data_IF_352722235313
#
_entry.id   IF_352722235313
#
_cell.length_a   1.000
_cell.length_b   1.000
_cell.length_c   1.000
_cell.angle_alpha   90.00
_cell.angle_beta   90.00
_cell.angle_gamma   90.00
#
_symmetry.space_group_name_H-M   'P 1'
#
loop_
_entity.id
_entity.type
_entity.pdbx_description
1 polymer ?
#
# COMPACT_ATOMS: atom_id res chain seq x y z
N UNK A 1 -24.04 13.58 -26.34
CA UNK A 1 -22.86 13.97 -27.22
C UNK A 1 -21.77 13.73 -27.21
N UNK A 2 -21.17 12.31 -27.39
CA UNK A 2 -19.53 11.58 -26.41
C UNK A 2 -18.62 12.75 -26.53
N UNK A 3 -17.83 12.99 -25.58
CA UNK A 3 -16.97 13.65 -24.90
C UNK A 3 -15.77 12.79 -25.93
N UNK A 4 -15.18 13.41 -26.99
CA UNK A 4 -13.70 12.93 -27.44
C UNK A 4 -12.70 13.54 -26.86
N UNK A 5 -11.91 13.16 -26.75
CA UNK A 5 -10.70 13.29 -25.87
C UNK A 5 -9.90 12.82 -26.40
N UNK A 6 -8.64 13.71 -27.18
CA UNK A 6 -7.44 12.90 -27.90
C UNK A 6 -6.11 12.97 -26.95
N UNK A 7 -5.61 12.05 -26.64
CA UNK A 7 -4.44 11.72 -26.38
C UNK A 7 -3.61 11.57 -27.27
N UNK A 8 -1.92 12.13 -27.36
CA UNK A 8 -1.20 11.61 -28.27
C UNK A 8 -0.19 10.87 -27.20
N UNK A 9 -0.05 9.85 -27.59
CA UNK A 9 1.14 8.69 -27.03
C UNK A 9 2.10 8.83 -28.73
N UNK A 10 3.25 9.17 -27.72
CA UNK A 10 4.95 9.46 -28.69
C UNK A 10 5.25 8.00 -28.61
N UNK A 11 4.64 7.47 -30.04
CA UNK A 11 6.02 6.64 -30.73
C UNK A 11 6.73 6.83 -31.88
N UNK A 12 7.96 6.95 -31.36
CA UNK A 12 8.72 7.54 -32.93
C UNK A 12 9.37 6.28 -33.48
N UNK A 13 8.76 6.17 -35.41
CA UNK A 13 9.49 5.55 -36.01
C UNK A 13 8.67 5.37 -37.00
N UNK A 14 8.68 6.25 -38.33
CA UNK A 14 8.06 5.69 -40.06
C UNK A 14 6.34 5.38 -39.93
N UNK A 15 6.04 7.01 -40.26
CA UNK A 15 5.24 7.40 -41.81
C UNK A 15 4.12 6.38 -42.01
N UNK A 16 3.08 6.58 -40.27
CA UNK A 16 2.00 6.57 -40.92
C UNK A 16 1.02 7.37 -39.72
N UNK A 17 0.73 8.74 -39.72
CA UNK A 17 0.04 8.92 -38.98
C UNK A 17 -1.56 8.96 -39.08
N UNK A 18 -2.11 8.02 -38.92
CA UNK A 18 -3.60 8.17 -38.39
C UNK A 18 -3.94 7.95 -36.85
N UNK A 19 -4.37 9.11 -36.64
CA UNK A 19 -4.74 9.80 -35.10
C UNK A 19 -5.53 9.11 -35.11
N UNK A 20 -5.83 7.45 -34.52
CA UNK A 20 -7.14 7.24 -33.94
C UNK A 20 -7.48 7.64 -32.72
N UNK A 21 -8.77 8.81 -32.62
CA UNK A 21 -9.65 9.11 -31.88
C UNK A 21 -10.01 7.79 -30.75
N UNK A 22 -9.50 7.50 -29.32
CA UNK A 22 -9.99 6.72 -28.32
C UNK A 22 -11.21 7.27 -28.39
N UNK A 23 -11.78 6.32 -28.04
CA UNK A 23 -13.68 6.39 -27.57
C UNK A 23 -13.69 6.10 -26.07
N UNK A 24 -14.54 6.87 -25.12
CA UNK A 24 -14.67 6.36 -24.04
C UNK A 24 -14.66 4.76 -23.38
N UNK A 25 -15.70 4.68 -24.59
CA UNK A 25 -15.79 3.15 -24.80
C UNK A 25 -14.14 2.11 -24.89
N UNK A 26 -13.41 2.45 -25.08
CA UNK A 26 -11.98 1.99 -25.48
C UNK A 26 -11.17 2.26 -23.97
N UNK A 27 -11.46 3.34 -23.46
CA UNK A 27 -10.99 3.55 -22.18
C UNK A 27 -11.96 3.12 -20.93
N UNK A 28 -12.92 2.30 -20.85
CA UNK A 28 -14.07 1.54 -20.12
C UNK A 28 -13.19 0.47 -20.64
N UNK A 29 -12.82 -0.26 -21.68
CA UNK A 29 -12.71 -1.40 -21.86
C UNK A 29 -11.18 -2.15 -21.48
N UNK A 30 -10.15 -0.16 -21.47
CA UNK A 30 -9.04 -0.39 -21.27
C UNK A 30 -9.06 -0.61 -19.82
N UNK A 31 -9.47 -0.28 -18.95
CA UNK A 31 -9.50 -0.47 -17.32
C UNK A 31 -10.18 -1.47 -16.82
N UNK A 32 -11.21 -1.69 -17.54
CA UNK A 32 -11.47 -3.57 -17.29
C UNK A 32 -10.71 -4.49 -17.71
N UNK A 33 -10.30 -4.12 -18.57
CA UNK A 33 -8.89 -5.41 -19.28
C UNK A 33 -7.79 -5.10 -17.90
N UNK A 34 -7.34 -3.92 -17.37
CA UNK A 34 -6.72 -4.00 -16.42
C UNK A 34 -6.93 -4.36 -15.25
N UNK A 35 -8.14 -3.87 -14.73
CA UNK A 35 -8.72 -4.57 -13.29
C UNK A 35 -8.61 -5.93 -13.15
N UNK A 36 -9.00 -6.85 -14.51
CA UNK A 36 -8.74 -8.31 -14.51
C UNK A 36 -7.41 -9.13 -14.76
N UNK A 37 -6.82 -8.17 -15.55
CA UNK A 37 -4.92 -8.94 -15.76
C UNK A 37 -4.43 -9.18 -14.16
N UNK A 38 -5.03 -8.66 -13.28
CA UNK A 38 -4.04 -8.41 -11.94
C UNK A 38 -5.02 -9.35 -10.58
N UNK A 39 -4.58 -9.93 -9.84
CA UNK A 39 -5.20 -10.88 -8.76
C UNK A 39 -4.33 -10.79 -7.33
N UNK A 40 -4.77 -10.74 -6.45
CA UNK A 40 -4.29 -11.14 -5.12
C UNK A 40 -4.27 -12.25 -4.96
N UNK A 41 -2.62 -13.30 -4.76
CA UNK A 41 -2.48 -14.52 -4.92
C UNK A 41 -3.64 -14.93 -3.40
N UNK A 42 -4.49 -14.31 -2.86
CA UNK A 42 -5.00 -15.21 -1.60
C UNK A 42 -6.32 -13.89 -1.85
N UNK A 43 -7.66 -14.45 -1.16
CA UNK A 43 -8.54 -13.56 -0.52
C UNK A 43 -8.25 -12.45 0.47
N UNK A 44 -7.53 -13.12 1.45
CA UNK A 44 -6.96 -11.69 2.42
C UNK A 44 -5.94 -11.69 2.58
N UNK A 45 -5.15 -10.78 2.16
CA UNK A 45 -3.31 -10.99 2.52
C UNK A 45 -3.02 -10.20 3.46
N UNK A 46 -2.47 -11.15 4.34
CA UNK A 46 -2.00 -10.95 5.94
C UNK A 46 -0.62 -11.36 5.92
N UNK A 47 0.31 -10.51 5.84
CA UNK A 47 1.85 -11.09 5.55
C UNK A 47 2.24 -11.68 7.28
N UNK A 48 2.67 -12.96 7.04
CA UNK A 48 3.76 -13.28 7.85
C UNK A 48 4.80 -13.40 8.26
N UNK A 49 5.69 -12.99 7.36
CA UNK A 49 7.18 -12.34 7.34
C UNK A 49 7.72 -12.17 6.00
N UNK A 50 7.92 -11.45 5.74
CA UNK A 50 8.53 -10.36 5.07
C UNK A 50 10.12 -10.68 4.03
N UNK A 51 10.24 -10.80 3.00
CA UNK A 51 11.44 -10.79 2.30
C UNK A 51 12.73 -10.21 3.15
N UNK A 52 13.80 -10.73 2.81
CA UNK A 52 15.46 -9.95 3.46
C UNK A 52 15.70 -11.10 4.80
N UNK A 53 16.50 -10.50 5.30
CA UNK A 53 17.52 -11.01 6.30
C UNK A 53 16.42 -11.20 7.58
N UNK A 54 16.10 -12.39 8.19
CA UNK A 54 15.69 -12.90 9.07
C UNK A 54 16.15 -14.17 10.04
N UNK A 55 15.40 -14.40 11.53
CA UNK A 55 15.73 -15.54 12.21
C UNK A 55 15.48 -16.51 10.91
N UNK A 56 16.51 -17.60 11.41
CA UNK A 56 15.60 -19.24 10.53
C UNK A 56 15.10 -19.47 11.58
N UNK A 57 13.84 -19.85 11.11
CA UNK A 57 12.69 -20.60 12.07
C UNK A 57 13.10 -21.94 12.54
N UNK A 58 14.22 -22.64 12.12
CA UNK A 58 14.26 -23.74 12.73
C UNK A 58 15.25 -24.13 13.42
N UNK A 59 16.67 -22.77 13.39
CA UNK A 59 17.25 -23.40 14.42
C UNK A 59 18.00 -21.90 14.44
N UNK A 60 17.33 -20.35 14.60
CA UNK A 60 17.41 -19.22 15.24
C UNK A 60 18.80 -18.34 14.11
N UNK A 61 19.52 -18.90 13.47
CA UNK A 61 20.56 -18.17 13.02
C UNK A 61 19.74 -17.09 11.77
N UNK A 62 20.55 -15.98 11.40
CA UNK A 62 20.50 -14.77 11.11
C UNK A 62 20.34 -15.53 9.21
N UNK A 63 19.15 -15.81 8.43
CA UNK A 63 18.94 -16.05 7.04
C UNK A 63 18.08 -15.70 6.34
N UNK A 64 18.89 -15.10 4.44
CA UNK A 64 18.00 -14.23 4.16
C UNK A 64 16.94 -14.69 3.48
N UNK A 65 15.49 -14.69 4.01
CA UNK A 65 14.23 -14.61 3.51
C UNK A 65 14.21 -14.28 2.10
N UNK A 66 14.18 -15.93 0.84
CA UNK A 66 13.77 -15.14 -0.20
C UNK A 66 12.44 -15.21 -0.83
N UNK A 67 11.75 -14.87 -0.46
CA UNK A 67 10.03 -14.55 -0.65
C UNK A 67 9.32 -14.21 0.40
N UNK A 68 8.21 -13.65 0.41
CA UNK A 68 7.04 -13.54 1.12
C UNK A 68 6.51 -14.77 1.72
N UNK A 69 6.08 -14.31 3.33
CA UNK A 69 5.46 -15.80 3.61
C UNK A 69 3.80 -14.73 4.20
N UNK A 70 2.69 -15.44 3.52
CA UNK A 70 0.99 -14.96 3.63
C UNK A 70 0.43 -16.43 4.63
N UNK A 71 -0.26 -15.46 5.35
CA UNK A 71 -1.37 -16.40 6.02
C UNK A 71 -2.08 -16.87 5.53
N UNK A 72 -1.92 -18.05 5.12
CA UNK A 72 -3.25 -19.06 4.95
C UNK A 72 -2.84 -20.46 5.32
N UNK A 73 -4.27 -21.01 5.25
CA UNK A 73 -4.62 -22.21 5.75
C UNK A 73 -5.88 -23.03 5.14
N UNK A 74 -5.39 -24.11 4.04
CA UNK A 74 -5.58 -24.66 3.44
C UNK A 74 -6.73 -24.38 2.17
N UNK A 75 -6.42 -22.77 1.65
CA UNK A 75 -7.43 -21.99 1.18
C UNK A 75 -6.63 -21.64 -0.57
N UNK A 76 -7.60 -21.69 -1.12
CA UNK A 76 -7.26 -21.20 -2.83
C UNK A 76 -6.30 -20.39 -2.88
N UNK A 77 -5.02 -21.04 -3.95
CA UNK A 77 -4.21 -19.66 -4.14
C UNK A 77 -3.98 -19.25 -5.77
N UNK A 78 -4.15 -18.45 -5.80
CA UNK A 78 -5.00 -17.79 -7.32
C UNK A 78 -3.72 -17.04 -7.90
N UNK A 79 -3.60 -17.36 -9.15
CA UNK A 79 -2.56 -16.26 -10.22
C UNK A 79 -2.89 -14.94 -10.01
N UNK A 80 -1.35 -14.58 -9.60
CA UNK A 80 -1.06 -12.63 -9.97
C UNK A 80 -1.54 -12.14 -10.82
N UNK A 81 -0.93 -12.79 -11.86
CA UNK A 81 -1.06 -12.33 -13.23
C UNK A 81 -1.41 -13.13 -14.28
N UNK A 82 -1.94 -12.99 -15.44
CA UNK A 82 -1.67 -13.29 -16.68
C UNK A 82 -0.97 -14.12 -17.07
N UNK A 83 -0.64 -15.08 -17.45
CA UNK A 83 0.47 -15.30 -17.84
C UNK A 83 0.30 -17.04 -18.51
N UNK A 84 1.34 -17.94 -18.10
CA UNK A 84 1.81 -19.46 -18.48
C UNK A 84 2.20 -20.26 -17.23
N UNK A 85 2.21 -21.32 -17.31
CA UNK A 85 2.76 -22.09 -15.96
C UNK A 85 4.12 -22.85 -16.66
N UNK A 86 5.52 -22.22 -15.87
CA UNK A 86 6.68 -22.29 -16.06
C UNK A 86 7.57 -23.91 -15.84
N UNK A 87 6.30 -24.25 -14.49
CA UNK A 87 6.62 -25.19 -13.90
C UNK A 87 6.07 -25.59 -12.85
N UNK A 88 5.69 -26.87 -12.67
CA UNK A 88 5.31 -27.28 -11.53
C UNK A 88 6.06 -28.41 -10.68
N UNK A 89 5.96 -28.46 -9.75
CA UNK A 89 6.65 -29.77 -9.01
C UNK A 89 7.02 -29.88 -7.54
N UNK A 90 8.14 -30.70 -6.99
CA UNK A 90 8.31 -30.63 -5.28
C UNK A 90 9.42 -30.49 -4.93
N UNK A 91 10.13 -30.00 -4.46
CA UNK A 91 11.66 -30.03 -3.66
C UNK A 91 11.39 -29.86 -2.33
N UNK A 92 12.33 -30.27 -1.48
CA UNK A 92 12.37 -30.48 -0.08
C UNK A 92 12.40 -28.93 0.55
N UNK A 93 12.85 -28.09 -0.09
CA UNK A 93 12.42 -26.62 0.30
C UNK A 93 11.30 -25.77 0.19
N UNK A 94 10.97 -25.83 -0.57
CA UNK A 94 9.33 -25.38 -1.60
C UNK A 94 8.31 -26.15 -1.11
N UNK A 95 8.40 -27.35 -1.11
CA UNK A 95 7.29 -28.73 -1.21
C UNK A 95 7.04 -28.31 -2.19
N UNK A 96 5.52 -28.22 -2.56
CA UNK A 96 4.65 -28.55 -3.73
C UNK A 96 5.20 -27.20 -4.05
N UNK A 97 5.29 -26.71 -5.53
CA UNK A 97 5.23 -25.73 -6.06
C UNK A 97 4.53 -25.40 -7.48
N UNK A 98 4.00 -24.65 -7.98
CA UNK A 98 3.85 -23.83 -9.08
C UNK A 98 4.31 -22.67 -9.56
N UNK A 99 5.14 -22.32 -10.55
CA UNK A 99 5.97 -21.48 -11.05
C UNK A 99 5.21 -20.57 -11.83
N UNK A 100 4.71 -19.21 -11.94
CA UNK A 100 3.59 -18.70 -13.27
C UNK A 100 4.90 -17.95 -13.72
N UNK A 101 4.78 -17.98 -15.42
CA UNK A 101 6.27 -16.69 -15.83
C UNK A 101 4.40 -15.21 -16.86
N UNK A 102 4.91 -14.18 -16.55
CA UNK A 102 4.29 -13.59 -16.98
C UNK A 102 4.91 -12.38 -17.43
N UNK A 103 5.18 -11.43 -18.73
CA UNK A 103 6.49 -10.83 -19.13
C UNK A 103 7.73 -11.68 -18.90
N UNK A 104 8.37 -10.29 -18.16
CA UNK A 104 10.18 -11.06 -18.09
C UNK A 104 9.81 -11.19 -16.53
N UNK A 105 8.96 -11.68 -15.77
CA UNK A 105 8.69 -12.03 -14.27
C UNK A 105 8.65 -13.51 -14.13
N UNK A 106 8.97 -14.29 -13.26
CA UNK A 106 8.10 -15.23 -12.58
C UNK A 106 8.05 -15.32 -10.90
N UNK A 107 6.55 -15.73 -10.91
CA UNK A 107 6.35 -15.70 -9.51
C UNK A 107 6.26 -17.48 -8.94
N UNK A 108 6.84 -18.14 -8.00
CA UNK A 108 6.49 -19.69 -7.53
C UNK A 108 5.69 -18.58 -6.67
N UNK A 109 4.41 -19.63 -6.58
CA UNK A 109 3.73 -20.26 -5.33
C UNK A 109 4.04 -21.73 -4.62
N UNK A 110 4.38 -21.45 -3.14
CA UNK A 110 5.17 -22.44 -2.74
C UNK A 110 4.44 -23.03 -1.43
N UNK A 111 4.79 -24.40 -0.65
CA UNK A 111 4.05 -25.35 0.29
C UNK A 111 2.37 -25.93 0.47
N UNK A 112 2.71 -25.90 -1.24
CA UNK A 112 1.05 -26.52 -1.16
C UNK A 112 0.50 -27.72 -1.27
N UNK A 113 -0.44 -27.82 -0.82
CA UNK A 113 -1.05 -29.08 -0.56
C UNK A 113 -1.50 -29.49 -1.46
N UNK A 114 -1.56 -29.28 -2.74
CA UNK A 114 -2.17 -29.26 -3.91
C UNK A 114 -1.58 -28.65 -5.12
N UNK A 115 -1.90 -28.92 -6.31
CA UNK A 115 -1.85 -28.25 -7.52
C UNK A 115 -2.51 -29.28 -8.39
N UNK A 116 -3.15 -27.58 -9.49
CA UNK A 116 -4.48 -27.46 -10.19
C UNK A 116 -4.47 -27.40 -11.41
N UNK A 117 -2.57 -27.39 -11.85
CA UNK A 117 -2.44 -27.04 -13.36
C UNK A 117 -0.94 -27.26 -13.01
N UNK A 118 -0.84 -27.39 -14.66
CA UNK A 118 0.38 -28.19 -15.37
C UNK A 118 0.98 -27.12 -16.44
N UNK A 119 2.05 -27.37 -16.38
CA UNK A 119 2.98 -26.89 -17.55
C UNK A 119 2.75 -26.39 -18.50
N UNK A 120 3.05 -25.24 -19.12
CA UNK A 120 2.41 -24.69 -20.40
C UNK A 120 1.45 -23.96 -20.60
N UNK A 121 0.10 -24.27 -19.26
CA UNK A 121 -0.87 -24.15 -19.30
C UNK A 121 -0.55 -22.63 -19.32
N UNK A 122 -1.96 -21.78 -20.05
CA UNK A 122 -2.29 -20.53 -20.11
C UNK A 122 -3.35 -20.31 -18.78
N UNK A 123 -3.21 -19.22 -17.88
CA UNK A 123 -3.77 -18.91 -16.48
C UNK A 123 -3.91 -17.42 -16.62
N UNK A 124 -5.03 -17.18 -16.19
CA UNK A 124 -5.54 -15.58 -16.02
C UNK A 124 -5.33 -15.36 -14.84
N UNK A 125 -5.12 -13.89 -14.43
CA UNK A 125 -4.77 -13.40 -13.19
C UNK A 125 -6.40 -13.75 -12.55
N UNK A 126 -6.19 -14.20 -11.30
CA UNK A 126 -7.57 -15.13 -10.37
C UNK A 126 -8.06 -16.35 -10.41
N UNK A 127 -7.10 -16.98 -11.46
CA UNK A 127 -7.40 -18.23 -11.68
C UNK A 127 -7.13 -19.51 -10.83
N UNK A 128 -7.69 -20.21 -9.96
CA UNK A 128 -7.08 -21.03 -9.08
C UNK A 128 -5.48 -22.06 -9.34
N UNK A 129 -4.62 -21.93 -8.79
CA UNK A 129 -3.65 -22.41 -9.35
C UNK A 129 -3.18 -23.73 -8.49
N UNK A 130 -3.96 -23.97 -7.58
CA UNK A 130 -3.52 -25.20 -6.25
C UNK A 130 -4.46 -24.29 -5.24
N UNK A 131 -3.80 -25.40 -4.06
CA UNK A 131 -4.41 -24.85 -2.44
C UNK A 131 -3.24 -24.75 -1.49
N UNK A 132 -3.17 -23.70 -0.93
CA UNK A 132 -2.09 -23.35 -0.27
C UNK A 132 -2.25 -24.72 1.33
N UNK A 133 -0.43 -25.20 1.85
CA UNK A 133 -0.65 -25.79 2.62
C UNK A 133 0.87 -25.86 3.48
N UNK A 134 0.96 -27.49 3.91
CA UNK A 134 2.67 -26.97 4.72
C UNK A 134 3.65 -28.19 4.80
N UNK A 135 3.77 -28.18 3.02
CA UNK A 135 4.75 -28.99 1.93
C UNK A 135 6.23 -28.59 2.33
N UNK A 136 6.65 -29.40 2.13
CA UNK A 136 8.52 -29.25 2.23
C UNK A 136 9.26 -28.07 3.58
N UNK A 137 9.73 -27.50 3.46
CA UNK A 137 10.33 -26.72 4.72
C UNK A 137 8.96 -25.83 5.26
N UNK A 138 8.41 -26.21 5.98
CA UNK A 138 7.84 -25.50 6.65
C UNK A 138 7.47 -25.76 7.44
N UNK A 139 6.91 -24.72 8.67
CA UNK A 139 6.51 -24.97 10.16
C UNK A 139 4.98 -24.97 10.68
N UNK A 140 4.45 -24.48 9.61
CA UNK A 140 2.77 -24.73 9.73
C UNK A 140 2.13 -23.72 8.98
N UNK A 141 0.65 -24.20 8.12
CA UNK A 141 0.24 -23.54 6.78
C UNK A 141 0.58 -22.00 6.72
N UNK A 142 0.49 -21.66 5.39
CA UNK A 142 0.78 -20.50 5.36
C UNK A 142 0.97 -20.85 3.67
N UNK A 143 1.23 -19.28 2.73
CA UNK A 143 1.80 -19.05 1.47
C UNK A 143 2.65 -18.63 0.76
N UNK A 144 3.99 -19.51 1.07
CA UNK A 144 5.31 -18.48 0.72
C UNK A 144 5.20 -17.73 -0.93
N UNK A 145 5.58 -16.96 -1.27
CA UNK A 145 6.08 -16.45 -2.51
C UNK A 145 7.26 -16.35 -2.84
N UNK A 146 7.73 -16.35 -4.01
CA UNK A 146 8.94 -15.51 -4.73
C UNK A 146 8.90 -15.07 -5.75
N UNK A 147 9.36 -13.89 -5.99
CA UNK A 147 9.50 -13.50 -7.53
C UNK A 147 10.77 -13.16 -8.08
N UNK A 148 10.91 -12.97 -9.24
CA UNK A 148 12.45 -12.92 -10.00
C UNK A 148 12.32 -12.29 -11.35
N UNK A 149 12.60 -11.06 -11.44
CA UNK A 149 12.73 -10.41 -12.53
C UNK A 149 13.84 -11.10 -13.80
N UNK A 150 13.64 -11.19 -14.81
CA UNK A 150 15.02 -11.43 -15.59
C UNK A 150 15.62 -12.67 -14.87
N UNK A 151 15.23 -13.65 -14.14
CA UNK A 151 15.89 -14.57 -13.04
C UNK A 151 16.47 -13.92 -11.98
N UNK A 152 16.76 -12.59 -11.98
CA UNK A 152 17.31 -12.10 -10.71
C UNK A 152 16.12 -11.87 -9.39
N UNK A 153 16.04 -12.73 -8.36
CA UNK A 153 15.32 -12.49 -7.09
C UNK A 153 14.45 -10.96 -7.00
N UNK A 154 13.55 -10.82 -6.50
CA UNK A 154 13.43 -9.78 -6.05
C UNK A 154 12.30 -9.80 -5.13
N UNK A 155 11.82 -8.53 -4.62
CA UNK A 155 10.87 -8.64 -3.00
C UNK A 155 9.36 -8.88 -3.85
N UNK A 156 8.82 -9.82 -3.69
CA UNK A 156 7.53 -10.21 -4.19
C UNK A 156 6.31 -8.81 -3.24
N UNK A 157 6.77 -8.42 -2.61
CA UNK A 157 5.71 -7.22 -2.08
C UNK A 157 5.70 -6.47 -2.85
N UNK A 158 6.15 -5.69 -3.69
CA UNK A 158 6.23 -4.85 -4.93
C UNK A 158 5.27 -5.33 -6.00
N UNK A 159 4.54 -6.65 -6.17
CA UNK A 159 3.94 -6.90 -6.73
C UNK A 159 2.10 -6.85 -6.62
N UNK A 160 2.27 -7.28 -5.09
CA UNK A 160 1.52 -7.33 -3.95
C UNK A 160 0.70 -5.64 -4.53
N UNK A 161 1.87 -4.81 -4.33
CA UNK A 161 1.53 -2.85 -4.31
C UNK A 161 0.88 -3.03 -6.05
N UNK A 162 1.94 -3.15 -6.89
CA UNK A 162 1.17 -2.92 -8.57
C UNK A 162 0.19 -3.46 -8.46
N UNK A 163 -0.35 -5.30 -7.86
CA UNK A 163 -1.80 -5.20 -8.20
C UNK A 163 -2.58 -4.52 -7.66
N UNK A 164 -2.38 -3.50 -6.21
CA UNK A 164 -3.07 -3.19 -5.67
C UNK A 164 -3.71 -1.75 -6.79
N UNK A 165 -2.51 -1.17 -6.77
CA UNK A 165 -2.00 0.24 -7.29
C UNK A 165 -3.17 0.09 -8.91
N UNK A 166 -3.08 -1.27 -9.63
CA UNK A 166 -3.65 -1.47 -10.52
C UNK A 166 -5.35 -1.04 -10.75
N UNK A 167 -5.72 -2.34 -9.68
CA UNK A 167 -7.38 -2.12 -8.87
C UNK A 167 -7.92 -1.15 -8.99
N UNK A 168 -7.05 -0.11 -7.81
CA UNK A 168 -7.22 0.95 -7.36
C UNK A 168 -7.42 2.04 -8.94
N UNK A 169 -6.59 2.07 -9.70
CA UNK A 169 -6.71 2.71 -10.71
C UNK A 169 -7.89 2.48 -11.92
N UNK A 170 -8.36 1.21 -11.91
CA UNK A 170 -9.24 0.93 -12.97
C UNK A 170 -10.64 1.13 -12.27
N UNK A 171 -10.96 0.79 -10.83
CA UNK A 171 -11.92 1.20 -9.89
C UNK A 171 -12.32 2.47 -10.22
N UNK A 172 -11.22 3.36 -10.28
CA UNK A 172 -11.39 4.78 -9.98
C UNK A 172 -11.67 5.44 -11.34
N UNK A 173 -11.10 5.21 -12.45
CA UNK A 173 -11.68 5.11 -13.75
C UNK A 173 -12.55 4.86 -14.44
N UNK A 174 -13.39 3.84 -13.94
CA UNK A 174 -14.35 3.22 -14.62
C UNK A 174 -15.43 3.58 -13.36
N UNK A 175 -15.41 4.73 -13.09
CA UNK A 175 -16.50 4.95 -12.04
C UNK A 175 -17.45 3.85 -10.82
N UNK A 176 -16.54 2.73 -11.04
CA UNK A 176 -17.18 1.67 -10.08
C UNK A 176 -17.45 1.84 -8.46
N UNK A 177 -16.59 2.82 -7.78
CA UNK A 177 -17.39 3.41 -6.73
C UNK A 177 -18.18 4.07 -6.71
N UNK A 178 -19.60 3.35 -6.24
CA UNK A 178 -20.52 3.56 -5.23
C UNK A 178 -19.97 2.92 -4.12
N UNK A 179 -18.69 2.75 -3.27
CA UNK A 179 -18.16 2.47 -2.29
C UNK A 179 -17.45 3.67 -1.59
N UNK A 180 -18.09 4.54 -1.46
CA UNK A 180 -17.35 5.30 0.07
C UNK A 180 -16.49 6.42 0.18
N UNK A 181 -16.50 7.35 -0.75
CA UNK A 181 -15.57 8.48 -0.40
C UNK A 181 -16.21 8.66 1.04
N UNK A 182 -15.29 8.40 2.19
CA UNK A 182 -15.38 9.06 2.62
C UNK A 182 -15.67 10.71 3.37
N UNK A 183 -16.82 10.44 3.50
CA UNK A 183 -17.20 12.25 4.08
C UNK A 183 -15.98 12.24 5.31
N UNK A 184 -16.29 13.25 5.39
CA UNK A 184 -15.41 14.44 6.41
C UNK A 184 -16.09 13.80 7.57
N UNK A 185 -17.34 13.84 7.91
CA UNK A 185 -17.92 13.06 8.78
C UNK A 185 -17.78 11.56 9.48
N UNK A 186 -17.56 10.98 8.66
CA UNK A 186 -17.07 9.31 8.63
C UNK A 186 -15.95 9.24 9.00
N UNK A 187 -14.84 10.24 8.37
CA UNK A 187 -13.23 10.29 8.36
C UNK A 187 -13.23 10.57 9.79
N UNK A 188 -13.64 11.50 10.73
CA UNK A 188 -13.62 11.88 11.95
C UNK A 188 -14.07 10.57 12.72
N UNK A 189 -15.37 10.31 12.49
CA UNK A 189 -16.10 9.34 13.65
C UNK A 189 -14.91 8.10 13.49
N UNK A 190 -14.36 7.86 12.55
CA UNK A 190 -13.45 6.58 12.47
C UNK A 190 -12.14 6.88 13.43
N UNK A 191 -11.65 7.59 12.90
CA UNK A 191 -10.33 7.91 13.84
C UNK A 191 -9.93 9.04 14.55
N UNK A 192 -11.29 9.75 15.12
CA UNK A 192 -11.17 10.26 16.36
C UNK A 192 -10.61 9.90 17.62
N UNK A 193 -10.70 8.52 18.21
CA UNK A 193 -10.70 7.53 19.04
C UNK A 193 -9.07 7.63 18.78
N UNK A 194 -8.39 7.20 18.17
CA UNK A 194 -7.13 6.97 17.87
C UNK A 194 -6.30 8.44 18.14
N UNK A 195 -6.63 9.47 17.46
CA UNK A 195 -6.17 10.66 18.04
C UNK A 195 -5.96 11.66 18.98
N UNK A 196 -7.39 10.71 19.74
CA UNK A 196 -7.56 11.35 20.82
C UNK A 196 -6.53 10.68 22.21
N UNK A 197 -6.31 9.15 21.93
CA UNK A 197 -5.27 8.43 22.46
C UNK A 197 -4.05 8.68 22.47
N UNK A 198 -3.69 9.11 20.96
CA UNK A 198 -2.30 9.98 20.84
C UNK A 198 -2.05 11.32 21.99
N UNK A 199 -3.19 12.06 22.01
CA UNK A 199 -2.95 13.24 22.45
C UNK A 199 -2.66 12.92 23.89
N UNK A 200 -3.37 11.69 24.83
CA UNK A 200 -2.78 11.66 25.74
C UNK A 200 -1.69 11.32 26.24
N UNK A 201 -0.88 10.77 25.06
CA UNK A 201 0.03 9.97 25.11
C UNK A 201 1.30 10.67 25.09
N UNK A 202 0.87 11.37 23.91
CA UNK A 202 2.12 12.37 23.29
C UNK A 202 2.04 13.99 23.68
N UNK A 203 1.06 14.49 24.38
CA UNK A 203 0.60 16.00 24.20
C UNK A 203 0.07 16.51 22.89
N UNK A 204 0.48 15.54 21.70
CA UNK A 204 -0.24 16.54 20.41
C UNK A 204 -1.45 16.41 20.28
N UNK A 205 -2.44 17.81 20.22
CA UNK A 205 -3.77 17.58 19.89
C UNK A 205 -4.23 16.64 18.63
N UNK A 206 -5.40 16.44 19.19
CA UNK A 206 -6.35 15.50 18.22
C UNK A 206 -6.79 16.02 17.21
N UNK A 207 -7.05 17.89 17.35
CA UNK A 207 -7.15 18.41 16.06
C UNK A 207 -6.25 18.27 15.07
N UNK A 208 -4.99 18.65 15.37
CA UNK A 208 -3.88 18.73 14.77
C UNK A 208 -3.68 17.00 14.13
N UNK A 209 -3.91 16.01 14.54
CA UNK A 209 -3.49 14.90 14.16
C UNK A 209 -4.76 14.53 13.26
N UNK A 210 -5.89 14.49 13.31
CA UNK A 210 -6.85 14.51 12.46
C UNK A 210 -6.94 15.26 11.16
N UNK A 211 -6.49 16.80 11.65
CA UNK A 211 -6.27 17.83 10.38
C UNK A 211 -5.35 17.51 9.63
N UNK A 212 -4.01 17.16 9.91
CA UNK A 212 -3.09 17.14 8.71
C UNK A 212 -3.88 15.60 8.57
N UNK A 213 -3.88 14.65 9.63
CA UNK A 213 -4.50 12.89 8.60
C UNK A 213 -5.55 13.42 7.51
N UNK A 214 -6.19 14.20 8.01
CA UNK A 214 -7.32 14.59 6.69
C UNK A 214 -6.84 15.56 5.33
N UNK A 215 -5.84 16.44 5.91
CA UNK A 215 -5.14 17.15 4.44
C UNK A 215 -4.18 15.96 3.54
N UNK A 216 -3.73 15.42 4.27
CA UNK A 216 -2.45 14.24 3.61
C UNK A 216 -2.75 13.18 2.39
N UNK A 217 -3.89 12.74 3.68
CA UNK A 217 -4.66 11.24 2.78
C UNK A 217 -6.08 11.79 1.88
N UNK A 218 -6.17 12.60 1.75
CA UNK A 218 -7.72 13.46 0.56
C UNK A 218 -8.48 12.85 1.55
N UNK A 219 -9.45 12.95 3.07
CA UNK A 219 -10.03 12.04 3.67
C UNK A 219 -10.25 10.68 3.77
N UNK A 220 -8.50 10.20 3.41
CA UNK A 220 -8.44 8.68 4.26
C UNK A 220 -8.67 7.82 2.06
N UNK A 221 -8.90 8.70 1.10
CA UNK A 221 -9.03 8.39 -0.16
C UNK A 221 -8.16 8.43 -1.54
N UNK A 222 -6.99 8.84 -0.59
CA UNK A 222 -5.65 8.73 -1.83
C UNK A 222 -5.02 7.57 -1.48
N UNK A 223 -4.34 7.08 -2.89
CA UNK A 223 -3.87 5.77 -3.05
C UNK A 223 -2.87 5.75 -1.91
N UNK A 224 -1.94 6.34 -1.60
CA UNK A 224 -1.24 6.13 -0.58
C UNK A 224 -1.57 6.18 0.77
N UNK A 225 -2.72 6.39 1.55
CA UNK A 225 -3.46 5.94 2.68
C UNK A 225 -4.36 4.76 2.71
N UNK A 226 -5.06 4.57 1.69
CA UNK A 226 -5.75 3.17 1.01
C UNK A 226 -4.49 2.14 0.90
N UNK A 227 -3.51 2.10 0.27
CA UNK A 227 -2.91 0.88 -0.06
C UNK A 227 -1.72 0.87 0.68
N UNK A 228 -0.96 2.18 1.05
CA UNK A 228 0.23 2.20 2.26
C UNK A 228 -0.13 2.09 3.81
N UNK A 229 -1.34 2.53 3.94
CA UNK A 229 -1.70 3.01 4.99
C UNK A 229 -1.07 4.45 5.77
N UNK A 230 -0.58 4.90 4.54
CA UNK A 230 0.08 6.24 5.05
C UNK A 230 -0.99 7.54 4.95
N UNK A 231 -1.49 7.84 5.74
CA UNK A 231 -2.20 9.46 6.10
C UNK A 231 -1.66 9.80 6.25
N UNK A 232 -0.30 10.24 6.20
CA UNK A 232 0.12 11.75 6.74
C UNK A 232 1.46 12.62 5.34
N UNK A 233 1.29 11.39 4.36
CA UNK A 233 2.04 11.43 3.44
C UNK A 233 3.83 11.28 3.44
N UNK A 234 4.26 10.28 5.01
CA UNK A 234 5.47 9.90 5.36
C UNK A 234 6.70 9.49 4.46
N UNK A 235 7.49 10.03 4.11
CA UNK A 235 8.55 9.84 3.14
C UNK A 235 9.96 8.79 4.05
N UNK A 236 10.00 7.73 3.23
CA UNK A 236 10.71 6.60 3.97
C UNK A 236 12.34 6.81 3.88
N UNK A 237 12.28 7.65 4.97
CA UNK A 237 13.93 7.92 5.19
C UNK A 237 14.83 7.04 5.33
N UNK A 238 15.79 6.93 5.49
CA UNK A 238 16.93 6.42 5.51
C UNK A 238 17.64 5.22 6.47
N UNK A 239 16.67 5.15 7.45
CA UNK A 239 16.68 4.38 8.09
C UNK A 239 15.03 3.70 8.31
N UNK A 240 14.49 3.98 7.92
CA UNK A 240 13.43 2.65 7.20
C UNK A 240 13.70 2.31 6.28
N UNK A 241 14.22 2.83 5.31
CA UNK A 241 15.25 1.63 3.93
C UNK A 241 16.28 0.97 4.47
N UNK A 242 17.01 1.10 5.50
CA UNK A 242 18.09 0.32 6.31
C UNK A 242 17.74 -0.60 7.18
N UNK A 243 16.49 -0.44 7.74
CA UNK A 243 15.55 -1.72 8.13
C UNK A 243 14.54 -2.68 7.26
N UNK A 244 14.86 -1.98 6.06
CA UNK A 244 13.79 -3.19 4.88
C UNK A 244 12.68 -3.27 5.09
N UNK A 245 12.05 -1.60 5.82
CA UNK A 245 10.94 -1.48 6.26
C UNK A 245 10.06 -1.31 4.70
N UNK A 246 8.39 -1.77 4.51
CA UNK A 246 8.03 -1.31 2.98
C UNK A 246 8.17 -0.08 2.97
N UNK A 247 7.54 0.18 1.66
CA UNK A 247 7.38 1.75 0.67
C UNK A 247 6.97 1.48 -0.46
N UNK A 248 6.41 2.55 -1.31
CA UNK A 248 5.78 2.82 -2.00
C UNK A 248 6.15 4.09 -2.46
N UNK A 249 6.83 4.11 -4.49
CA UNK A 249 7.02 5.05 -5.08
C UNK A 249 6.11 6.09 -5.39
N UNK A 250 5.70 7.69 -5.16
CA UNK A 250 4.70 8.16 -5.80
C UNK A 250 5.75 9.53 -6.19
N UNK A 251 5.52 10.23 -7.21
CA UNK A 251 5.73 11.27 -7.69
C UNK A 251 4.99 12.85 -6.90
N UNK A 252 5.81 12.93 -6.10
CA UNK A 252 5.62 14.52 -5.44
C UNK A 252 5.98 15.53 -5.91
N UNK A 253 7.05 16.24 -4.53
CA UNK A 253 7.50 17.33 -4.94
C UNK A 253 8.77 16.91 -5.80
N UNK A 254 9.26 15.25 -6.22
CA UNK A 254 10.19 15.10 -7.04
C UNK A 254 9.62 13.92 -7.65
N UNK A 255 9.69 13.53 -8.53
CA UNK A 255 9.80 11.99 -9.37
C UNK A 255 10.46 11.16 -8.59
N UNK A 256 9.51 10.06 -8.36
CA UNK A 256 10.22 8.93 -7.64
C UNK A 256 10.54 9.09 -5.74
N UNK A 257 9.77 9.53 -5.51
CA UNK A 257 9.91 9.31 -3.93
C UNK A 257 9.13 8.31 -3.24
N UNK A 258 10.04 7.98 -1.67
CA UNK A 258 9.86 6.81 -1.69
C UNK A 258 8.55 7.15 -0.12
N UNK A 259 7.63 6.59 -0.49
CA UNK A 259 6.57 6.87 1.19
C UNK A 259 6.58 5.26 1.79
N UNK A 260 6.58 5.44 3.35
CA UNK A 260 6.70 4.89 4.37
C UNK A 260 5.06 3.53 3.67
N UNK A 261 5.23 2.97 3.88
CA UNK A 261 3.69 1.63 3.84
C UNK A 261 3.59 1.18 5.75
N UNK A 262 2.33 1.16 5.65
CA UNK A 262 2.08 0.38 7.31
C UNK A 262 1.22 -0.39 7.02
N UNK A 263 1.26 -1.19 8.08
CA UNK A 263 0.20 -2.56 8.43
C UNK A 263 -1.06 -2.04 8.29
N UNK A 264 -1.49 -0.90 9.28
CA UNK A 264 -2.55 -0.22 9.68
C UNK A 264 -3.05 1.17 9.79
N UNK A 265 -3.66 1.93 9.63
CA UNK A 265 -3.78 3.22 10.37
C UNK A 265 -3.33 3.44 11.06
N UNK A 266 -3.72 2.61 12.53
CA UNK A 266 -3.04 2.96 14.08
C UNK A 266 -1.73 3.24 14.15
N UNK A 267 -0.56 2.11 13.00
CA UNK A 267 0.48 1.82 12.72
C UNK A 267 0.96 3.53 12.58
N UNK A 268 0.51 3.63 11.58
CA UNK A 268 0.36 5.42 10.69
C UNK A 268 0.59 6.39 11.34
N UNK A 269 -0.58 6.66 12.50
CA UNK A 269 -0.63 7.57 13.29
C UNK A 269 0.05 7.36 14.63
N UNK A 270 0.55 6.37 15.38
CA UNK A 270 1.69 6.19 15.75
C UNK A 270 3.22 6.32 15.29
N UNK A 271 3.01 6.38 14.48
CA UNK A 271 4.66 6.56 13.67
C UNK A 271 4.80 8.09 13.56
N UNK A 272 3.54 8.80 12.99
CA UNK A 272 3.36 10.45 13.04
C UNK A 272 3.51 10.78 14.15
N UNK A 273 2.94 10.68 15.40
CA UNK A 273 3.05 11.48 16.45
C UNK A 273 4.66 10.67 17.41
N UNK A 274 5.08 9.85 16.89
CA UNK A 274 6.70 9.50 17.42
C UNK A 274 7.46 10.58 16.58
N UNK A 275 7.09 10.64 15.22
CA UNK A 275 7.80 11.68 14.22
C UNK A 275 8.14 13.33 14.55
N UNK A 276 6.83 13.49 15.11
CA UNK A 276 6.43 14.75 15.66
C UNK A 276 7.16 14.61 17.34
N UNK A 277 7.33 13.85 18.30
CA UNK A 277 8.10 14.29 19.10
C UNK A 277 9.42 13.82 19.23
N UNK A 278 10.05 13.76 17.95
CA UNK A 278 11.66 13.83 17.77
C UNK A 278 12.30 15.17 17.44
N UNK A 279 13.64 15.57 17.65
CA UNK A 279 14.66 16.62 17.91
C UNK A 279 14.32 17.62 17.02
N UNK A 280 13.74 17.29 15.93
CA UNK A 280 13.48 17.78 14.84
C UNK A 280 12.18 18.97 14.85
N UNK A 281 11.00 18.39 15.48
CA UNK A 281 9.74 18.86 15.91
C UNK A 281 9.99 19.22 17.23
N UNK A 282 11.19 19.83 18.05
CA UNK A 282 11.01 19.89 19.34
C UNK A 282 10.18 21.53 20.05
N UNK A 283 10.26 21.99 18.96
CA UNK A 283 9.45 23.61 19.36
C UNK A 283 8.25 23.75 19.44
N UNK A 284 7.25 22.35 18.70
CA UNK A 284 6.26 21.86 19.33
C UNK A 284 5.99 21.69 20.92
N UNK A 285 6.75 21.30 21.45
CA UNK A 285 6.67 20.47 22.74
C UNK A 285 6.32 21.55 23.76
N UNK A 286 6.58 22.94 23.31
CA UNK A 286 6.62 23.72 24.40
C UNK A 286 4.59 24.40 24.08
N UNK A 287 3.80 23.74 23.25
CA UNK A 287 2.81 24.09 23.29
C UNK A 287 1.86 23.15 24.28
N UNK A 288 0.88 23.85 24.32
CA UNK A 288 -0.31 22.52 25.11
C UNK A 288 -0.84 21.62 24.14
N UNK A 289 -1.55 21.16 24.46
CA UNK A 289 -2.49 19.88 24.18
C UNK A 289 -3.69 20.89 23.58
N UNK A 290 -4.34 21.35 23.79
CA UNK A 290 -4.99 22.49 22.86
C UNK A 290 -4.78 23.75 21.89
N UNK A 291 -3.40 23.76 22.05
CA UNK A 291 -2.63 24.76 20.80
C UNK A 291 -2.49 24.50 19.44
N UNK A 292 -3.69 24.13 18.52
CA UNK A 292 -3.46 23.45 17.38
C UNK A 292 -2.79 24.90 16.56
N UNK A 293 -3.00 26.03 17.01
CA UNK A 293 -2.18 26.99 16.18
C UNK A 293 -0.92 26.85 16.10
N UNK A 294 -0.47 27.24 17.24
CA UNK A 294 1.28 27.27 17.26
C UNK A 294 1.73 25.98 17.19
N UNK A 295 0.86 24.61 17.22
CA UNK A 295 0.99 23.25 16.93
C UNK A 295 1.66 23.33 15.51
N UNK A 296 0.70 23.97 14.97
CA UNK A 296 0.44 23.80 13.36
C UNK A 296 2.04 24.51 12.58
N UNK A 297 2.15 25.93 13.31
CA UNK A 297 3.40 27.03 12.96
C UNK A 297 4.15 25.97 13.05
N UNK A 298 4.55 25.27 14.40
CA UNK A 298 5.68 25.10 15.08
C UNK A 298 6.02 23.71 13.31
N UNK A 299 5.49 23.06 13.87
CA UNK A 299 5.00 21.89 12.71
C UNK A 299 5.75 21.87 11.27
N UNK A 300 5.02 23.66 10.14
CA UNK A 300 5.30 24.19 9.37
C UNK A 300 7.16 24.51 9.65
N UNK A 301 7.49 25.35 10.46
CA UNK A 301 8.80 25.89 10.75
C UNK A 301 9.59 24.67 10.36
N UNK A 302 9.65 23.60 11.22
CA UNK A 302 10.51 22.90 11.40
C UNK A 302 9.87 21.69 9.65
N UNK A 303 9.70 21.81 8.73
CA UNK A 303 9.88 21.81 7.48
C UNK A 303 8.96 20.55 7.18
N UNK A 304 7.83 20.43 7.93
CA UNK A 304 7.22 19.05 7.52
C UNK A 304 6.20 19.19 5.85
N UNK A 305 6.22 20.30 5.73
CA UNK A 305 4.97 20.72 4.52
C UNK A 305 5.70 21.78 3.86
N UNK A 306 5.51 21.93 1.84
CA UNK A 306 6.50 22.79 1.94
C UNK A 306 5.68 23.90 1.33
N UNK A 307 4.08 23.85 1.16
CA UNK A 307 3.29 24.95 0.71
C UNK A 307 3.07 25.63 1.49
N UNK A 308 2.71 27.29 1.59
CA UNK A 308 2.78 28.48 1.92
C UNK A 308 1.74 28.21 2.76
N UNK A 309 0.14 27.67 2.01
CA UNK A 309 -1.13 27.48 3.33
C UNK A 309 -1.21 26.57 3.84
N UNK A 310 -0.47 25.77 4.17
CA UNK A 310 -0.28 24.49 5.12
C UNK A 310 -0.88 24.92 6.13
N UNK A 311 -0.70 25.51 6.84
CA UNK A 311 -1.42 26.14 8.60
C UNK A 311 -3.08 26.11 8.63
N UNK A 312 -3.21 27.29 7.35
CA UNK A 312 -4.41 28.22 6.77
C UNK A 312 -5.28 26.93 6.87
N UNK A 313 -4.80 25.74 6.05
CA UNK A 313 -5.89 24.76 5.68
C UNK A 313 -5.92 23.68 6.75
N UNK A 314 -4.94 23.35 7.46
CA UNK A 314 -5.57 22.71 8.56
C UNK A 314 -6.13 23.03 9.40
N UNK A 315 -5.93 24.60 9.63
CA UNK A 315 -7.17 25.42 10.88
C UNK A 315 -8.44 24.82 9.94
N UNK A 316 -8.60 25.18 8.49
CA UNK A 316 -9.97 25.64 8.47
C UNK A 316 -10.76 24.29 8.01
N UNK A 317 -10.02 23.35 8.11
CA UNK A 317 -10.37 22.01 8.37
C UNK A 317 -11.14 21.67 9.71
N UNK A 318 -9.67 22.05 10.95
CA UNK A 318 -10.02 22.03 12.32
C UNK A 318 -11.37 23.00 12.71
N UNK A 319 -11.61 23.72 12.40
CA UNK A 319 -12.78 25.38 12.49
C UNK A 319 -14.15 24.37 11.77
N UNK A 320 -14.27 24.25 10.84
CA UNK A 320 -15.12 23.54 9.96
C UNK A 320 -16.20 22.33 10.75
N UNK A 321 -14.87 21.38 11.03
CA UNK A 321 -15.62 20.38 11.50
C UNK A 321 -15.64 20.50 12.93
N UNK A 322 -15.26 21.54 14.00
CA UNK A 322 -14.89 21.85 15.34
C UNK A 322 -14.10 20.24 15.95
N UNK A 323 -13.38 20.12 15.49
CA UNK A 323 -11.71 19.37 15.87
C UNK A 323 -11.21 19.61 16.96
N UNK A 324 -11.30 20.43 17.49
CA UNK A 324 -11.13 20.69 18.93
C UNK A 324 -11.85 20.17 19.91
N UNK A 325 -13.16 19.95 19.65
CA UNK A 325 -13.95 19.35 20.42
C UNK A 325 -13.03 18.13 21.25
N UNK A 326 -12.37 17.35 19.99
CA UNK A 326 -11.88 16.18 20.45
C UNK A 326 -10.12 16.37 21.50
N UNK A 327 -10.00 17.84 21.19
CA UNK A 327 -9.17 17.90 22.18
C UNK A 327 -9.49 18.22 23.28
N UNK A 328 -10.91 18.53 23.73
CA UNK A 328 -11.36 18.73 25.17
C UNK A 328 -11.59 17.41 25.10
N UNK A 329 -12.01 16.54 24.48
CA UNK A 329 -12.46 14.91 24.91
C UNK A 329 -11.42 14.13 25.23
N UNK A 330 -10.38 14.38 25.16
CA UNK A 330 -9.11 13.49 25.00
C UNK A 330 -8.51 13.28 26.68
N UNK A 331 -8.78 14.58 27.21
CA UNK A 331 -8.27 14.84 28.37
C UNK A 331 -9.19 14.31 29.80
N UNK A 332 -10.63 13.84 29.39
CA UNK A 332 -11.50 13.19 30.19
C UNK A 332 -11.77 11.49 29.55
N UNK A 333 -10.76 11.24 28.91
CA UNK A 333 -10.63 9.85 28.23
C UNK A 333 -9.59 9.49 29.40
#
# INVERSE_FOLDING_TARGET
MKKIIVLLLLLCSMGVQSSFAITEDDIKDYWIDKYLSVSFPLKTIRINSFYGTRADPFNGHARQHRGLDLAARYEEVLAMFDGYVKATGYDRGSGKFVTMQFGDYTVSYCHLSEIWVEKNMKIYAGEPVGLSGTTGRSTGPHLHITSRLRGKLQDPYNLLVYIRDTKQKAVKALHLDEKKIMTPTEFFKEYASMAMRQQRKYGIPSSVTLAQMALESGWGNSNLAQAGYNFFGIKANRRWLSKGLPYSVHNDDRPNEKFCNFNSPEESVEYHSRLLMSDRYARCWRYGSKDFHHWLLAIKASGYATRSDYVEKCERIIMKHKLYLYDDLAEKM
#
